data_IF_052010539638
#
_entry.id   IF_052010539638
#
_cell.length_a   1.000
_cell.length_b   1.000
_cell.length_c   1.000
_cell.angle_alpha   90.00
_cell.angle_beta   90.00
_cell.angle_gamma   90.00
#
_symmetry.space_group_name_H-M   'P 1'
#
loop_
_entity.id
_entity.type
_entity.pdbx_description
1 polymer ?
#
# COMPACT_ATOMS: atom_id res chain seq x y z
N UNK A 1 11.92 12.50 -18.22
CA UNK A 1 12.70 11.47 -17.87
C UNK A 1 11.78 10.44 -17.80
N UNK A 2 12.73 9.55 -19.09
CA UNK A 2 11.51 8.44 -19.29
C UNK A 2 12.60 7.09 -19.31
N UNK A 3 12.50 6.39 -18.61
CA UNK A 3 13.39 4.90 -18.64
C UNK A 3 13.23 3.86 -19.64
N UNK A 4 14.03 3.22 -20.18
CA UNK A 4 13.31 1.95 -21.04
C UNK A 4 12.44 0.65 -20.85
N UNK A 5 12.70 0.66 -19.08
CA UNK A 5 11.40 0.17 -18.33
C UNK A 5 10.44 0.38 -18.26
N UNK A 6 10.19 1.33 -18.08
CA UNK A 6 8.85 2.33 -18.04
C UNK A 6 7.80 2.31 -19.17
N UNK A 7 9.15 2.40 -20.69
CA UNK A 7 8.16 2.57 -21.74
C UNK A 7 8.03 1.16 -22.47
N UNK A 8 8.72 -0.01 -21.93
CA UNK A 8 8.71 -1.47 -22.35
C UNK A 8 7.49 -2.12 -22.73
N UNK A 9 6.33 -1.45 -22.26
CA UNK A 9 5.18 -2.28 -21.94
C UNK A 9 4.34 -1.92 -22.32
N UNK A 10 4.04 -0.97 -22.73
CA UNK A 10 3.27 -0.33 -23.95
C UNK A 10 3.66 0.40 -24.96
N UNK A 11 3.00 -0.24 -26.38
CA UNK A 11 3.72 0.00 -27.44
C UNK A 11 2.94 1.70 -28.05
N UNK A 12 3.91 2.20 -28.79
CA UNK A 12 3.08 3.98 -29.19
C UNK A 12 1.45 3.85 -29.40
N UNK A 13 1.34 2.80 -30.08
CA UNK A 13 -0.46 2.67 -30.78
C UNK A 13 -1.21 2.61 -29.71
N UNK A 14 -0.55 1.81 -28.46
CA UNK A 14 -1.50 1.72 -27.48
C UNK A 14 -1.46 2.88 -26.97
N UNK A 15 -0.66 3.51 -26.46
CA UNK A 15 -0.93 4.84 -25.75
C UNK A 15 -1.20 5.94 -26.59
N UNK A 16 -1.47 6.35 -27.59
CA UNK A 16 -2.16 6.95 -28.60
C UNK A 16 -3.51 6.91 -28.54
N UNK A 17 -3.75 5.45 -28.18
CA UNK A 17 -5.17 4.84 -28.79
C UNK A 17 -6.32 4.32 -26.91
N UNK A 18 -5.27 5.32 -25.50
CA UNK A 18 -5.32 4.91 -24.52
C UNK A 18 -6.92 6.04 -24.29
N UNK A 19 -7.99 5.66 -23.77
CA UNK A 19 -9.37 6.72 -23.81
C UNK A 19 -9.15 6.86 -21.96
N UNK A 20 -7.96 6.31 -21.27
CA UNK A 20 -8.08 6.34 -19.82
C UNK A 20 -6.71 6.30 -19.57
N UNK A 21 -6.23 6.95 -18.23
CA UNK A 21 -4.80 6.76 -17.47
C UNK A 21 -4.95 6.33 -16.30
N UNK A 22 -4.41 5.35 -15.97
CA UNK A 22 -3.65 4.81 -14.90
C UNK A 22 -2.91 4.76 -14.12
N UNK A 23 -2.68 6.07 -12.93
CA UNK A 23 -1.69 6.40 -12.30
C UNK A 23 -1.26 5.12 -11.20
N UNK A 24 -0.18 5.17 -10.93
CA UNK A 24 0.18 4.22 -9.78
C UNK A 24 1.82 4.88 -9.23
N UNK A 25 1.54 4.76 -7.61
CA UNK A 25 2.75 5.64 -6.94
C UNK A 25 3.00 4.43 -6.07
N UNK A 26 4.17 4.48 -5.70
CA UNK A 26 5.15 3.45 -4.33
C UNK A 26 5.31 4.26 -3.61
N UNK A 27 5.99 5.47 -3.31
CA UNK A 27 6.24 6.47 -2.76
C UNK A 27 6.29 8.29 -2.83
N UNK A 28 5.05 8.22 -3.08
CA UNK A 28 3.95 9.44 -3.25
C UNK A 28 2.83 9.27 -2.41
N UNK A 29 2.53 8.41 -1.61
CA UNK A 29 1.58 8.56 -0.97
C UNK A 29 0.93 9.52 -0.14
N UNK A 30 1.65 10.34 -0.01
CA UNK A 30 2.29 11.58 1.13
C UNK A 30 1.14 12.82 -0.25
N UNK A 31 1.07 12.08 -1.32
CA UNK A 31 0.27 13.68 -2.01
C UNK A 31 -0.94 13.00 -2.10
N UNK A 32 -1.54 11.89 -1.60
CA UNK A 32 -2.78 11.80 -1.84
C UNK A 32 -4.31 12.99 -1.23
N UNK A 33 -3.80 13.84 -0.39
CA UNK A 33 -4.56 14.68 -0.08
C UNK A 33 -4.33 15.82 -0.91
N UNK A 34 -3.58 15.84 -2.06
CA UNK A 34 -3.51 17.16 -2.91
C UNK A 34 -4.16 16.43 -4.00
N UNK A 35 -4.06 15.10 -4.50
CA UNK A 35 -4.90 13.98 -5.69
C UNK A 35 -6.33 14.02 -5.04
N UNK A 36 -6.75 14.60 -3.80
CA UNK A 36 -8.39 14.26 -3.79
C UNK A 36 -8.80 16.26 -3.78
N UNK A 37 -8.11 16.51 -3.84
CA UNK A 37 -8.56 17.94 -4.31
C UNK A 37 -8.84 18.32 -5.91
N UNK A 38 -7.87 17.33 -7.00
CA UNK A 38 -8.12 17.55 -7.92
C UNK A 38 -9.24 16.82 -8.33
N UNK A 39 -9.80 17.13 -10.00
CA UNK A 39 -11.10 16.94 -10.07
C UNK A 39 -10.98 15.37 -11.00
N UNK A 40 -10.60 14.23 -9.98
CA UNK A 40 -10.51 13.11 -10.53
C UNK A 40 -11.74 12.32 -11.00
N UNK A 41 -11.90 12.04 -11.94
CA UNK A 41 -13.10 10.97 -12.10
C UNK A 41 -13.77 9.95 -11.52
N UNK A 42 -12.51 9.20 -10.77
CA UNK A 42 -12.55 7.79 -10.15
C UNK A 42 -11.86 8.16 -8.89
N UNK A 43 -12.23 7.56 -7.49
CA UNK A 43 -11.97 7.74 -6.33
C UNK A 43 -10.55 7.31 -6.34
N UNK A 44 -9.28 7.39 -5.67
CA UNK A 44 -7.84 7.17 -5.33
C UNK A 44 -8.36 5.76 -4.85
N UNK A 45 -7.76 4.55 -5.01
CA UNK A 45 -7.25 3.19 -4.81
C UNK A 45 -6.20 3.41 -3.70
N UNK A 46 -6.62 3.38 -2.45
CA UNK A 46 -5.37 3.27 -1.77
C UNK A 46 -5.05 1.50 -1.18
N UNK A 47 -4.02 1.19 -1.69
CA UNK A 47 -3.26 -0.40 -1.42
C UNK A 47 -2.43 -0.31 -0.43
N UNK A 48 -2.63 -0.86 0.79
CA UNK A 48 -2.49 -1.37 1.76
C UNK A 48 -1.71 -3.05 2.09
N UNK A 49 -0.79 -3.69 2.20
CA UNK A 49 -0.49 -4.67 2.69
C UNK A 49 0.31 -4.99 4.34
N UNK A 50 -0.12 -6.11 5.38
CA UNK A 50 0.57 -6.07 6.38
C UNK A 50 1.62 -5.19 6.27
N UNK A 51 2.06 -4.31 7.40
CA UNK A 51 3.10 -3.52 7.63
C UNK A 51 4.23 -4.25 8.05
N UNK A 52 4.25 -5.42 8.63
CA UNK A 52 5.66 -6.25 8.66
C UNK A 52 5.46 -6.75 7.35
N UNK A 53 4.76 -7.37 6.89
CA UNK A 53 5.38 -7.74 5.27
C UNK A 53 5.50 -6.65 4.37
N UNK A 54 5.41 -5.23 3.96
CA UNK A 54 6.66 -4.26 3.56
C UNK A 54 7.38 -3.71 3.91
N UNK A 55 7.73 -3.89 5.47
CA UNK A 55 9.03 -3.52 5.68
C UNK A 55 9.85 -4.47 6.06
N UNK A 56 9.39 -6.47 6.42
CA UNK A 56 10.56 -6.89 5.49
C UNK A 56 10.90 -6.93 4.65
N UNK A 57 9.96 -6.97 3.80
CA UNK A 57 9.96 -7.12 2.22
C UNK A 57 11.24 -5.84 1.95
N UNK A 58 11.02 -4.43 1.99
CA UNK A 58 12.19 -3.36 2.13
C UNK A 58 13.09 -3.69 2.68
N UNK A 59 13.36 -4.10 4.12
CA UNK A 59 15.16 -4.78 4.16
C UNK A 59 15.53 -4.98 3.31
N UNK A 60 14.82 -6.93 3.54
CA UNK A 60 15.53 -7.87 2.53
C UNK A 60 15.92 -7.44 1.09
N UNK A 61 14.93 -6.60 0.50
CA UNK A 61 15.75 -6.27 -0.68
C UNK A 61 16.58 -5.01 -1.13
N UNK A 62 17.01 -4.41 0.06
CA UNK A 62 17.50 -3.24 -0.44
C UNK A 62 18.33 -2.86 0.88
N UNK A 63 18.32 -3.38 1.62
CA UNK A 63 18.58 -3.66 3.14
C UNK A 63 18.14 -2.55 3.95
N UNK A 64 19.10 -2.17 5.25
CA UNK A 64 18.56 -0.99 6.24
C UNK A 64 18.91 -0.05 5.42
N UNK A 65 18.22 1.01 6.23
CA UNK A 65 18.17 2.33 5.13
C UNK A 65 19.16 3.47 5.39
N UNK A 66 20.19 3.61 5.10
CA UNK A 66 21.31 4.66 5.48
C UNK A 66 20.74 5.58 6.18
N UNK A 67 21.31 6.01 7.01
CA UNK A 67 20.47 7.11 8.27
C UNK A 67 21.57 8.40 8.56
N UNK A 68 22.50 8.10 7.44
CA UNK A 68 23.14 9.00 7.34
C UNK A 68 23.01 10.00 6.40
N UNK A 69 22.04 9.93 5.63
CA UNK A 69 21.54 10.99 5.01
C UNK A 69 20.72 12.58 5.42
N UNK A 70 20.45 13.41 4.68
CA UNK A 70 20.15 14.70 5.21
C UNK A 70 18.31 14.13 5.34
N UNK A 71 17.47 14.12 6.14
CA UNK A 71 15.65 13.97 6.03
C UNK A 71 15.33 15.20 5.27
N UNK A 72 15.44 16.12 5.21
CA UNK A 72 14.99 16.98 3.99
C UNK A 72 15.11 16.94 2.45
N UNK A 73 16.33 16.47 2.74
CA UNK A 73 16.64 16.47 1.06
C UNK A 73 15.80 14.68 0.73
N UNK A 74 16.12 13.32 1.60
CA UNK A 74 15.86 12.41 0.96
C UNK A 74 14.06 12.21 1.65
N UNK A 75 13.60 13.21 2.07
CA UNK A 75 11.96 13.31 2.68
C UNK A 75 11.48 14.31 2.68
N UNK A 76 11.10 15.93 1.80
CA UNK A 76 11.31 16.65 1.55
C UNK A 76 9.15 16.76 2.17
N UNK A 77 9.21 17.90 2.94
CA UNK A 77 7.79 17.77 3.59
C UNK A 77 7.32 16.88 4.42
N UNK A 78 8.01 15.52 4.93
CA UNK A 78 7.97 14.90 5.78
C UNK A 78 8.34 14.86 7.29
N UNK A 79 7.46 16.07 7.87
CA UNK A 79 7.64 16.78 8.83
C UNK A 79 7.96 16.44 10.25
N UNK A 80 7.10 15.15 10.37
CA UNK A 80 6.84 14.52 11.15
C UNK A 80 8.17 13.54 12.02
N UNK A 81 8.17 12.67 10.52
CA UNK A 81 9.92 12.24 10.34
C UNK A 81 10.99 12.91 10.39
N UNK A 82 11.57 14.13 10.06
CA UNK A 82 12.35 14.86 9.73
C UNK A 82 12.38 15.20 11.76
N UNK A 83 11.34 14.88 12.78
CA UNK A 83 11.50 15.52 13.82
C UNK A 83 12.28 14.30 14.66
N UNK A 84 11.14 12.65 14.56
CA UNK A 84 11.66 11.78 14.96
C UNK A 84 12.85 11.38 13.97
N UNK A 85 13.64 11.91 13.66
CA UNK A 85 14.93 11.05 12.57
C UNK A 85 15.97 10.87 13.63
N UNK A 86 16.42 12.20 14.50
CA UNK A 86 17.34 11.86 15.22
C UNK A 86 17.26 10.77 16.53
N UNK A 87 16.15 10.01 16.78
CA UNK A 87 15.47 9.10 17.78
C UNK A 87 15.51 7.73 17.27
N UNK A 88 14.75 8.11 15.68
CA UNK A 88 15.52 6.64 14.58
C UNK A 88 16.83 6.16 14.59
N UNK A 89 17.39 7.35 14.45
CA UNK A 89 19.07 6.94 14.21
C UNK A 89 19.64 5.95 15.32
N UNK A 90 19.09 6.12 15.95
CA UNK A 90 19.47 5.26 17.45
C UNK A 90 18.88 3.83 17.52
N UNK A 91 17.99 3.71 16.79
CA UNK A 91 17.32 2.11 17.18
C UNK A 91 18.12 1.89 16.03
N UNK A 92 18.21 0.27 16.53
CA UNK A 92 19.64 -0.32 16.27
C UNK A 92 18.33 -1.67 15.41
N UNK A 93 17.86 -2.05 15.46
CA UNK A 93 16.92 -2.61 15.20
C UNK A 93 15.92 -2.51 13.50
N UNK A 94 16.86 -2.81 12.56
CA UNK A 94 16.45 -2.66 10.88
C UNK A 94 15.20 -2.58 10.54
N UNK A 95 14.27 -3.66 11.33
CA UNK A 95 12.77 -3.57 11.04
C UNK A 95 11.95 -2.96 11.64
N UNK A 96 12.31 -2.74 13.07
CA UNK A 96 11.51 -1.70 13.86
C UNK A 96 11.89 -0.59 13.38
N UNK A 97 13.46 0.00 13.07
CA UNK A 97 13.29 1.52 12.54
C UNK A 97 12.86 1.80 11.21
N UNK A 98 12.42 0.86 10.36
CA UNK A 98 11.85 0.82 8.95
C UNK A 98 10.33 0.78 9.30
N UNK A 99 9.62 0.68 10.40
CA UNK A 99 8.31 0.28 11.28
C UNK A 99 8.30 1.26 11.28
N UNK A 100 8.98 2.20 11.91
CA UNK A 100 8.58 3.57 12.13
C UNK A 100 8.53 4.52 11.25
N UNK A 101 9.32 4.33 10.03
CA UNK A 101 9.44 4.92 8.61
C UNK A 101 8.17 4.82 8.57
N UNK A 102 7.64 3.54 8.25
CA UNK A 102 6.87 3.38 7.62
C UNK A 102 5.21 4.34 8.02
N UNK A 103 5.37 4.08 9.70
CA UNK A 103 4.25 4.51 10.40
C UNK A 103 4.31 6.13 10.09
N UNK A 104 5.21 6.48 10.02
CA UNK A 104 5.21 7.92 10.14
C UNK A 104 5.05 8.43 8.20
N UNK A 105 5.11 7.52 7.12
CA UNK A 105 4.62 8.15 6.02
C UNK A 105 3.39 7.38 5.43
N UNK A 106 3.28 5.81 5.37
CA UNK A 106 2.26 5.43 4.50
C UNK A 106 1.63 5.15 5.64
N UNK A 107 1.64 4.92 7.15
CA UNK A 107 0.60 4.18 7.95
C UNK A 107 0.06 4.93 8.41
N UNK A 108 0.48 6.27 8.71
CA UNK A 108 -0.30 7.53 8.68
C UNK A 108 -1.68 8.33 7.38
N UNK A 109 -0.81 7.84 6.18
CA UNK A 109 -2.23 8.48 5.07
C UNK A 109 -2.71 7.30 5.68
N UNK A 110 -3.11 5.48 5.70
CA UNK A 110 -3.86 4.54 5.60
C UNK A 110 -4.52 4.76 7.00
N UNK A 111 -4.21 5.09 7.94
CA UNK A 111 -4.89 5.62 9.76
C UNK A 111 -5.75 6.45 8.69
N UNK A 112 -5.68 7.65 8.19
CA UNK A 112 -6.56 8.60 8.17
C UNK A 112 -7.47 8.56 6.92
N UNK A 113 -6.75 8.06 5.82
CA UNK A 113 -8.03 7.80 4.86
C UNK A 113 -8.91 6.46 4.36
N UNK A 114 -8.19 5.24 4.89
CA UNK A 114 -8.59 3.98 4.62
C UNK A 114 -10.56 4.20 5.00
N UNK A 115 -10.52 4.96 5.89
CA UNK A 115 -11.96 4.70 6.12
C UNK A 115 -13.14 5.97 5.88
N UNK A 116 -12.29 6.27 5.25
CA UNK A 116 -13.00 8.08 4.08
C UNK A 116 -13.66 7.32 2.94
N UNK A 117 -14.91 7.97 2.53
CA UNK A 117 -15.39 8.16 1.55
C UNK A 117 -14.73 8.54 0.13
N UNK A 118 -13.92 9.13 0.59
CA UNK A 118 -12.36 9.89 -0.46
C UNK A 118 -11.97 9.05 -0.97
N UNK A 119 -11.55 7.77 -0.61
CA UNK A 119 -11.06 6.70 -1.79
C UNK A 119 -11.16 5.43 -1.26
N UNK A 120 -11.17 4.49 -2.10
CA UNK A 120 -11.47 3.25 -2.25
C UNK A 120 -10.37 1.89 -1.58
N UNK A 121 -10.27 1.70 -0.26
CA UNK A 121 -9.07 1.43 0.79
C UNK A 121 -9.26 -0.32 0.12
N UNK A 122 -8.24 -0.77 -0.56
CA UNK A 122 -7.88 -2.09 -0.43
C UNK A 122 -6.83 -2.59 -0.20
N UNK A 123 -7.14 -4.13 1.02
CA UNK A 123 -6.23 -4.65 1.68
C UNK A 123 -5.65 -5.74 0.86
N UNK A 124 -4.43 -5.83 0.66
CA UNK A 124 -3.73 -6.54 0.03
C UNK A 124 -4.02 -8.19 -0.02
N UNK A 125 -4.41 -8.24 1.96
CA UNK A 125 -4.91 -9.95 2.12
C UNK A 125 -6.21 -9.92 1.57
N UNK A 126 -7.24 -9.37 1.34
CA UNK A 126 -8.62 -9.48 0.20
C UNK A 126 -7.99 -10.01 -0.96
N UNK A 127 -7.15 -8.82 -1.86
CA UNK A 127 -6.52 -8.99 -2.95
C UNK A 127 -6.34 -10.51 -3.47
N UNK A 128 -5.44 -10.91 -2.61
CA UNK A 128 -4.62 -12.26 -2.35
C UNK A 128 -5.45 -13.36 -2.69
N UNK A 129 -6.34 -13.34 -1.62
CA UNK A 129 -7.40 -14.29 -1.42
C UNK A 129 -8.62 -14.27 -1.94
N UNK A 130 -9.02 -12.91 -2.17
CA UNK A 130 -10.52 -12.73 -2.87
C UNK A 130 -10.27 -11.86 -4.07
N UNK A 131 -9.61 -12.15 -5.29
CA UNK A 131 -8.89 -11.47 -6.09
C UNK A 131 -9.90 -10.85 -6.68
N UNK A 132 -10.99 -11.50 -7.60
CA UNK A 132 -12.01 -11.29 -7.85
C UNK A 132 -13.65 -10.36 -7.43
N UNK A 133 -13.65 -10.69 -6.22
CA UNK A 133 -14.79 -10.03 -5.39
C UNK A 133 -13.96 -8.87 -5.00
N UNK A 134 -12.09 -8.46 -4.60
CA UNK A 134 -11.83 -6.93 -4.66
C UNK A 134 -11.31 -6.41 -5.99
N UNK A 135 -12.06 -7.01 -6.86
CA UNK A 135 -11.94 -6.17 -8.25
C UNK A 135 -13.28 -5.66 -8.89
N UNK A 136 -14.14 -6.65 -8.10
CA UNK A 136 -15.45 -6.17 -8.33
C UNK A 136 -15.58 -5.39 -7.69
N UNK A 137 -15.37 -4.91 -6.23
CA UNK A 137 -15.59 -3.80 -5.11
C UNK A 137 -14.66 -2.58 -5.74
N UNK A 138 -14.30 -2.87 -6.11
CA UNK A 138 -13.15 -1.60 -6.70
C UNK A 138 -14.13 -0.85 -8.47
N UNK A 139 -14.44 -1.62 -9.26
CA UNK A 139 -14.90 -1.20 -10.44
C UNK A 139 -16.45 -1.07 -10.06
N UNK A 140 -17.27 -1.43 -9.14
CA UNK A 140 -18.35 -1.06 -8.37
C UNK A 140 -18.30 0.27 -8.14
N UNK A 141 -17.19 0.62 -7.17
CA UNK A 141 -16.78 2.02 -6.17
C UNK A 141 -16.56 3.55 -7.67
N UNK A 142 -15.92 2.60 -8.44
CA UNK A 142 -16.18 3.22 -9.43
C UNK A 142 -16.91 3.81 -10.38
N UNK A 143 -18.07 3.20 -10.33
CA UNK A 143 -18.88 2.55 -11.18
C UNK A 143 -18.10 2.86 -13.02
N UNK A 144 -17.25 1.99 -12.82
CA UNK A 144 -16.73 1.71 -14.09
C UNK A 144 -17.25 1.49 -14.94
N UNK A 145 -17.27 1.93 -16.43
CA UNK A 145 -17.31 1.72 -17.79
C UNK A 145 -16.72 1.41 -18.27
N UNK A 146 -15.74 0.94 -19.54
CA UNK A 146 -15.14 1.04 -20.98
C UNK A 146 -16.08 1.60 -21.85
N UNK A 147 -15.72 2.38 -22.78
CA UNK A 147 -16.46 3.47 -23.86
C UNK A 147 -17.23 2.36 -24.70
N UNK A 148 -17.22 1.11 -24.45
CA UNK A 148 -17.59 0.16 -26.03
C UNK A 148 -19.30 -0.62 -25.38
N UNK A 149 -19.74 -0.98 -26.49
CA UNK A 149 -21.06 -0.88 -26.39
C UNK A 149 -21.91 -2.28 -25.88
N UNK A 150 -20.66 -3.27 -25.79
CA UNK A 150 -20.73 -4.55 -24.98
C UNK A 150 -20.15 -4.93 -23.80
N UNK A 151 -20.08 -3.84 -23.15
CA UNK A 151 -19.38 -3.53 -21.62
C UNK A 151 -20.21 -4.76 -20.24
N UNK A 152 -19.53 -6.02 -20.01
CA UNK A 152 -20.23 -7.12 -19.08
C UNK A 152 -18.70 -6.93 -18.21
N UNK A 153 -18.89 -6.59 -16.79
CA UNK A 153 -18.00 -6.46 -15.83
C UNK A 153 -17.72 -7.84 -15.03
N UNK A 154 -18.76 -8.87 -15.07
CA UNK A 154 -18.48 -10.23 -15.01
C UNK A 154 -17.43 -10.82 -15.81
N UNK A 155 -18.11 -11.21 -17.43
CA UNK A 155 -16.94 -11.07 -18.30
C UNK A 155 -15.66 -10.40 -17.88
N UNK A 156 -15.23 -9.42 -18.25
CA UNK A 156 -14.33 -8.84 -17.34
C UNK A 156 -13.30 -9.43 -16.34
N UNK A 157 -14.09 -9.46 -14.85
CA UNK A 157 -13.86 -10.24 -14.24
C UNK A 157 -13.07 -11.14 -14.09
N UNK A 158 -14.02 -12.28 -14.69
CA UNK A 158 -13.62 -13.56 -15.24
C UNK A 158 -12.33 -13.54 -16.51
N UNK A 159 -12.02 -12.51 -17.22
CA UNK A 159 -11.30 -12.59 -18.13
C UNK A 159 -9.91 -12.44 -17.26
N UNK A 160 -9.55 -12.16 -16.25
CA UNK A 160 -8.84 -11.47 -15.64
C UNK A 160 -8.06 -12.71 -14.86
N UNK A 161 -7.05 -13.04 -15.06
CA UNK A 161 -5.80 -14.17 -14.80
C UNK A 161 -5.40 -13.63 -13.10
N UNK A 162 -5.50 -14.13 -12.16
CA UNK A 162 -5.36 -13.22 -10.87
C UNK A 162 -3.55 -13.76 -10.09
N UNK A 163 -3.01 -14.86 -11.14
CA UNK A 163 -2.04 -15.10 -11.04
C UNK A 163 -1.24 -14.68 -12.28
N UNK A 164 -1.59 -13.57 -13.28
CA UNK A 164 -0.19 -13.08 -14.16
C UNK A 164 0.35 -12.22 -13.15
N UNK A 165 1.96 -12.63 -13.11
CA UNK A 165 2.45 -12.02 -12.06
C UNK A 165 2.54 -10.78 -12.64
N UNK A 166 3.05 -9.36 -11.69
CA UNK A 166 3.85 -8.37 -12.03
C UNK A 166 5.31 -8.81 -12.20
N UNK A 167 6.19 -8.70 -13.33
CA UNK A 167 7.65 -8.93 -13.74
C UNK A 167 8.66 -9.02 -11.94
N UNK A 168 8.22 -8.18 -11.23
CA UNK A 168 9.02 -8.44 -10.00
C UNK A 168 8.67 -9.17 -8.92
N UNK A 169 8.69 -10.35 -9.59
CA UNK A 169 8.70 -12.19 -8.59
C UNK A 169 10.37 -11.78 -8.56
N UNK A 170 11.01 -11.14 -7.37
CA UNK A 170 11.85 -11.05 -6.46
C UNK A 170 12.49 -12.54 -6.08
N UNK A 171 12.88 -13.59 -6.69
CA UNK A 171 13.94 -14.52 -6.85
C UNK A 171 12.77 -15.84 -6.61
N UNK A 172 10.99 -16.11 -7.08
CA UNK A 172 10.69 -17.06 -6.71
C UNK A 172 10.28 -17.20 -5.23
N UNK A 173 10.14 -16.60 -4.76
CA UNK A 173 9.59 -16.87 -2.99
C UNK A 173 8.08 -16.76 -2.75
N UNK A 174 7.00 -16.49 -4.05
CA UNK A 174 5.79 -16.46 -4.07
C UNK A 174 5.17 -18.12 -4.00
N UNK A 175 4.96 -18.50 -2.88
CA UNK A 175 4.26 -19.69 -2.66
C UNK A 175 3.11 -19.69 -2.90
N UNK A 176 2.70 -21.04 -3.73
CA UNK A 176 1.16 -21.16 -4.54
C UNK A 176 -0.02 -21.11 -3.33
N UNK A 177 0.46 -21.28 -1.87
CA UNK A 177 -0.56 -20.94 -1.03
C UNK A 177 -0.46 -19.96 -0.64
N UNK A 178 -1.67 -18.61 -0.92
CA UNK A 178 -1.63 -17.38 -1.02
C UNK A 178 -2.03 -17.25 0.60
N UNK A 179 -2.38 -17.59 1.37
CA UNK A 179 -2.56 -17.95 2.26
C UNK A 179 -1.73 -18.08 3.54
N UNK A 180 -0.32 -19.06 3.33
CA UNK A 180 0.81 -18.85 3.99
C UNK A 180 1.51 -18.08 3.43
N UNK A 181 1.48 -17.67 2.39
CA UNK A 181 1.95 -16.25 1.64
C UNK A 181 2.12 -14.76 2.71
N UNK A 182 0.50 -14.80 2.22
CA UNK A 182 0.31 -13.88 3.80
C UNK A 182 0.76 -13.86 5.21
N UNK A 183 0.68 -15.21 5.81
CA UNK A 183 0.75 -15.67 6.91
C UNK A 183 2.51 -15.72 7.55
N UNK A 184 3.43 -16.36 6.58
CA UNK A 184 4.82 -16.48 7.00
C UNK A 184 5.84 -15.35 7.72
N UNK A 185 5.21 -14.08 8.08
CA UNK A 185 6.05 -13.04 8.45
C UNK A 185 5.69 -13.30 10.04
N UNK A 186 4.50 -13.01 9.71
CA UNK A 186 3.44 -12.94 11.65
C UNK A 186 3.87 -14.24 12.25
N UNK A 187 3.89 -15.32 11.38
CA UNK A 187 3.68 -16.37 12.08
C UNK A 187 5.66 -17.24 12.37
N UNK A 188 6.27 -16.31 12.17
CA UNK A 188 7.44 -16.37 12.10
C UNK A 188 7.60 -15.39 13.91
N UNK A 189 7.37 -14.46 14.38
CA UNK A 189 7.38 -13.76 15.44
C UNK A 189 6.81 -14.48 16.48
N UNK A 190 8.03 -14.30 17.32
CA UNK A 190 8.25 -14.29 18.74
C UNK A 190 7.32 -13.74 19.49
N UNK A 191 6.67 -14.25 20.62
CA UNK A 191 5.99 -12.89 21.64
C UNK A 191 6.69 -12.15 21.92
N UNK A 192 7.58 -12.30 22.36
CA UNK A 192 8.38 -10.95 23.11
C UNK A 192 8.79 -9.85 21.59
N UNK A 193 8.83 -10.88 19.91
CA UNK A 193 9.26 -9.88 18.95
C UNK A 193 7.59 -8.87 18.30
N UNK A 194 7.31 -9.75 18.50
CA UNK A 194 5.36 -8.67 17.96
C UNK A 194 5.33 -8.24 19.26
N UNK A 195 5.55 -8.09 20.58
CA UNK A 195 5.00 -7.20 21.57
C UNK A 195 6.20 -5.93 21.43
N UNK A 196 7.43 -6.19 21.34
CA UNK A 196 7.88 -5.15 20.61
C UNK A 196 7.63 -4.37 18.79
N UNK A 197 7.12 -4.70 17.96
CA UNK A 197 6.67 -4.71 16.82
C UNK A 197 5.78 -4.09 17.37
N UNK A 198 4.56 -4.39 17.86
CA UNK A 198 3.56 -3.60 18.05
C UNK A 198 3.02 -2.05 18.93
N UNK A 199 4.40 -2.05 19.86
CA UNK A 199 4.41 -1.07 20.69
C UNK A 199 4.78 -0.03 19.86
N UNK A 200 5.60 -0.45 18.45
CA UNK A 200 5.80 0.77 17.45
C UNK A 200 4.31 1.49 16.59
N UNK A 201 3.54 0.24 16.49
CA UNK A 201 2.24 0.54 16.10
C UNK A 201 1.69 1.54 16.91
N UNK A 202 1.34 0.71 18.02
CA UNK A 202 0.74 1.79 19.47
C UNK A 202 1.29 3.22 19.42
N UNK A 203 2.32 3.45 19.86
CA UNK A 203 3.80 4.73 19.67
C UNK A 203 2.98 5.86 18.25
N UNK A 204 2.65 4.91 17.23
CA UNK A 204 2.34 6.24 16.63
C UNK A 204 0.69 5.96 15.86
N UNK A 205 -0.30 5.37 16.72
CA UNK A 205 -1.43 5.64 16.87
C UNK A 205 -1.83 4.61 15.43
N UNK A 206 -1.17 3.61 15.46
CA UNK A 206 -2.17 2.62 14.43
C UNK A 206 -2.49 1.81 14.57
N UNK A 207 -4.15 2.02 14.20
CA UNK A 207 -5.04 0.99 14.83
C UNK A 207 -5.79 -0.62 13.96
N UNK A 208 -5.21 0.07 12.58
CA UNK A 208 -5.92 -0.51 11.49
C UNK A 208 -5.37 -2.37 11.69
N UNK A 209 -3.97 -2.26 11.85
CA UNK A 209 -3.07 -3.80 11.63
C UNK A 209 -2.48 -3.50 13.02
N UNK A 210 -2.55 -4.89 13.48
CA UNK A 210 -1.90 -5.71 14.42
C UNK A 210 -0.76 -6.91 14.02
N UNK A 211 0.19 -6.42 14.57
CA UNK A 211 1.35 -7.46 14.34
C UNK A 211 0.92 -9.08 14.81
N UNK A 212 0.21 -9.01 16.06
CA UNK A 212 -0.47 -11.07 15.49
C UNK A 212 -1.44 -11.42 14.76
N UNK A 213 -1.86 -10.56 13.96
CA UNK A 213 -3.19 -10.54 12.85
C UNK A 213 -2.59 -10.81 11.64
N UNK A 214 -3.22 -11.42 10.58
CA UNK A 214 -2.93 -11.57 9.24
C UNK A 214 -4.01 -10.01 8.12
N UNK A 215 -5.28 -10.47 9.07
CA UNK A 215 -6.09 -9.38 8.50
C UNK A 215 -6.23 -8.06 9.21
N UNK A 216 -6.00 -7.06 8.69
CA UNK A 216 -6.65 -5.77 9.32
C UNK A 216 -7.57 -5.57 10.55
N UNK A 217 -7.77 -4.89 10.90
CA UNK A 217 -8.99 -4.64 12.49
C UNK A 217 -9.84 -4.26 11.22
N UNK A 218 -11.51 -4.58 11.67
CA UNK A 218 -12.64 -4.13 10.89
C UNK A 218 -12.10 -2.88 11.13
N UNK A 219 -12.36 -1.89 9.93
CA UNK A 219 -12.17 -0.65 9.72
C UNK A 219 -13.79 0.07 10.75
N UNK A 220 -13.40 0.88 11.67
CA UNK A 220 -14.28 1.42 12.46
C UNK A 220 -14.56 2.28 11.53
N UNK A 221 -16.25 2.87 11.10
CA UNK A 221 -16.68 3.72 10.10
C UNK A 221 -16.23 5.25 11.09
N UNK A 222 -15.37 6.05 10.19
CA UNK A 222 -14.77 7.28 11.14
C UNK A 222 -16.08 7.66 11.50
N UNK A 223 -15.14 8.14 12.91
CA UNK A 223 -16.08 9.20 13.88
C UNK A 223 -15.99 10.62 13.17
N UNK A 224 -17.66 10.87 11.92
CA UNK A 224 -17.78 12.67 11.56
C UNK A 224 -16.91 13.22 12.32
N UNK A 225 -15.78 14.46 11.88
CA UNK A 225 -15.24 15.68 12.52
C UNK A 225 -16.63 16.44 12.64
N UNK A 226 -16.88 16.41 14.13
CA UNK A 226 -17.90 17.33 14.50
C UNK A 226 -16.94 18.82 14.35
N UNK A 227 -17.88 19.48 13.40
CA UNK A 227 -17.78 21.03 13.14
C UNK A 227 -17.64 21.39 14.43
N UNK A 228 -16.84 22.17 14.95
CA UNK A 228 -16.59 23.53 15.80
C UNK A 228 -16.20 24.74 15.84
#
# INVERSE_FOLDING_TARGET
MHNPWTASRTGARQALQAQQLLFKYVRANALLPWFLEQPLQHKPLLLMRHPLDIVTSQVRAFGPRPMEVDPEVAFPGHVALHRAWPELKRVDDDIERQLHFWALTDGAIWERYAGSDEVVAVHYCDLALQPRDSLRRVLDAWNWRPASSEWDAEAFIQGVDPNSTSDTDFQGDRLNDQQAQLAKNVTRLTPARRAQLQSVLDMHGIGLYHMGDINPAPSTPSRTASSA
#
